data_IF_481595300614
#
_entry.id   IF_481595300614
#
_cell.length_a   1.000
_cell.length_b   1.000
_cell.length_c   1.000
_cell.angle_alpha   90.00
_cell.angle_beta   90.00
_cell.angle_gamma   90.00
#
_symmetry.space_group_name_H-M   'P 1'
#
loop_
_entity.id
_entity.type
_entity.pdbx_description
1 polymer ?
#
# COMPACT_ATOMS: atom_id res chain seq x y z
N UNK A 1 2.67 -1.88 17.10
CA UNK A 1 3.65 -0.87 15.83
C UNK A 1 3.21 0.72 15.58
N UNK A 2 4.09 1.61 16.30
CA UNK A 2 3.35 2.94 16.17
C UNK A 2 3.87 3.13 14.75
N UNK A 3 2.81 3.85 14.10
CA UNK A 3 3.34 3.90 12.54
C UNK A 3 4.20 5.46 12.72
N UNK A 4 4.65 5.58 11.69
CA UNK A 4 5.56 7.54 11.69
C UNK A 4 4.39 8.23 11.36
N UNK A 5 4.26 9.48 12.11
CA UNK A 5 3.51 10.46 11.19
C UNK A 5 3.89 11.28 10.33
N UNK A 6 3.55 10.92 9.23
CA UNK A 6 3.91 11.61 8.03
C UNK A 6 3.36 13.74 8.50
N UNK A 7 4.62 14.51 7.99
CA UNK A 7 4.39 15.81 7.80
C UNK A 7 4.73 15.89 6.16
N UNK A 8 3.73 16.60 5.60
CA UNK A 8 3.30 16.73 4.32
C UNK A 8 3.58 18.36 4.14
N UNK A 9 4.75 18.47 3.47
CA UNK A 9 5.04 19.53 3.14
C UNK A 9 5.68 20.10 1.70
N UNK A 10 4.91 20.98 1.16
CA UNK A 10 5.17 21.19 -0.48
C UNK A 10 6.84 21.99 -0.43
N UNK A 11 7.64 21.11 -1.02
CA UNK A 11 8.96 21.34 -1.73
C UNK A 11 8.77 22.65 -2.92
N UNK A 12 9.24 23.48 -2.96
CA UNK A 12 9.67 24.64 -4.07
C UNK A 12 10.69 23.97 -4.87
N UNK A 13 11.30 22.97 -4.59
CA UNK A 13 12.81 22.74 -5.83
C UNK A 13 12.57 21.26 -5.42
N UNK A 14 12.11 20.46 -5.04
CA UNK A 14 12.03 18.93 -4.84
C UNK A 14 10.71 18.74 -6.07
N UNK A 15 10.69 18.00 -6.81
CA UNK A 15 9.85 17.53 -7.56
C UNK A 15 9.96 15.53 -7.01
N UNK A 16 8.46 15.21 -6.60
CA UNK A 16 8.59 14.19 -5.91
C UNK A 16 8.21 13.20 -6.75
N UNK A 17 8.72 11.87 -7.42
CA UNK A 17 8.10 11.27 -8.18
C UNK A 17 7.10 10.60 -8.00
N UNK A 18 6.12 10.39 -8.90
CA UNK A 18 4.83 9.89 -9.26
C UNK A 18 4.25 9.09 -8.20
N UNK A 19 5.27 7.78 -7.83
CA UNK A 19 4.99 6.88 -6.85
C UNK A 19 4.80 7.11 -5.18
N UNK A 20 5.36 8.93 -5.14
CA UNK A 20 5.04 9.22 -3.81
C UNK A 20 4.20 8.80 -2.82
N UNK A 21 2.95 8.75 -3.29
CA UNK A 21 1.51 9.07 -2.69
C UNK A 21 1.51 7.34 -2.42
N UNK A 22 2.15 6.24 -2.64
CA UNK A 22 2.16 5.03 -1.74
C UNK A 22 2.25 4.97 -0.74
N UNK A 23 3.45 5.48 -0.25
CA UNK A 23 3.62 6.26 1.30
C UNK A 23 2.67 6.01 2.23
N UNK A 24 1.63 7.12 1.68
CA UNK A 24 0.03 7.66 2.48
C UNK A 24 -0.76 6.27 2.16
N UNK A 25 -0.95 6.13 1.32
CA UNK A 25 -2.13 5.00 0.51
C UNK A 25 -1.65 3.79 1.59
N UNK A 26 -0.03 3.57 2.45
CA UNK A 26 -0.07 2.52 3.19
C UNK A 26 0.11 3.11 4.37
N UNK A 27 0.21 4.27 4.85
CA UNK A 27 -0.12 4.84 5.96
C UNK A 27 -1.52 4.53 6.29
N UNK A 28 -2.83 5.08 4.90
CA UNK A 28 -3.91 4.89 5.67
C UNK A 28 -4.47 3.58 5.94
N UNK A 29 -4.13 2.84 5.40
CA UNK A 29 -4.67 1.71 5.28
C UNK A 29 -3.89 1.13 6.29
N UNK A 30 -2.67 1.43 7.15
CA UNK A 30 -2.22 0.75 8.46
C UNK A 30 -3.06 1.47 9.88
N UNK A 31 -3.05 2.55 9.96
CA UNK A 31 -3.91 3.40 11.12
C UNK A 31 -4.88 3.72 10.99
N UNK A 32 -5.91 3.66 9.54
CA UNK A 32 -7.71 4.28 10.05
C UNK A 32 -7.77 3.10 9.60
N UNK A 33 -7.37 1.75 9.16
CA UNK A 33 -8.33 0.52 8.95
C UNK A 33 -7.47 -0.44 10.08
N UNK A 34 -8.81 -1.90 10.13
CA UNK A 34 -8.59 -3.38 10.38
C UNK A 34 -8.13 -4.57 9.37
N UNK A 35 -7.98 -3.58 7.98
CA UNK A 35 -8.48 -4.29 6.77
C UNK A 35 -7.60 -5.70 6.56
N UNK A 36 -6.12 -5.79 7.30
CA UNK A 36 -5.42 -6.69 6.29
C UNK A 36 -5.94 -7.67 8.19
N UNK A 37 -6.18 -7.42 9.50
CA UNK A 37 -6.86 -8.15 10.41
C UNK A 37 -8.17 -9.09 10.05
N UNK A 38 -8.87 -8.25 9.63
CA UNK A 38 -9.90 -8.83 8.69
C UNK A 38 -9.66 -9.71 7.25
N UNK A 39 -9.29 -9.51 6.52
CA UNK A 39 -8.87 -10.39 5.65
C UNK A 39 -8.07 -11.49 6.20
N UNK A 40 -7.02 -11.72 6.58
CA UNK A 40 -6.34 -12.73 7.24
C UNK A 40 -7.20 -13.95 8.36
N UNK A 41 -8.30 -13.00 8.72
CA UNK A 41 -9.70 -13.65 9.16
C UNK A 41 -10.21 -14.20 8.14
N UNK A 42 -10.44 -14.09 7.65
CA UNK A 42 -11.34 -14.21 6.30
C UNK A 42 -11.10 -15.32 5.47
N UNK A 43 -9.72 -15.12 5.14
CA UNK A 43 -8.93 -16.04 4.32
C UNK A 43 -7.54 -16.53 4.84
N UNK A 44 -7.97 -17.75 5.33
CA UNK A 44 -6.93 -18.39 5.56
C UNK A 44 -5.67 -18.45 5.01
N UNK A 45 -4.18 -18.19 5.27
CA UNK A 45 -3.14 -18.05 4.58
C UNK A 45 -3.00 -19.61 3.77
N UNK A 46 -2.48 -19.40 2.37
CA UNK A 46 -1.84 -20.58 1.96
C UNK A 46 -0.20 -20.44 1.57
N UNK A 47 0.81 -20.23 2.33
CA UNK A 47 1.64 -19.50 2.17
C UNK A 47 2.16 -17.99 2.75
N UNK A 48 1.95 -16.88 1.91
CA UNK A 48 1.88 -15.46 2.00
C UNK A 48 0.63 -15.07 2.67
N UNK A 49 0.48 -14.13 3.83
CA UNK A 49 -0.46 -13.68 4.50
C UNK A 49 -1.95 -13.53 2.92
N UNK A 50 -2.89 -13.80 2.83
CA UNK A 50 -3.94 -13.21 2.08
C UNK A 50 -3.94 -11.51 2.01
N UNK A 51 -3.79 -10.85 3.33
CA UNK A 51 -3.26 -9.43 3.30
C UNK A 51 -2.44 -8.86 2.61
N UNK A 52 -1.53 -9.36 2.88
CA UNK A 52 -0.27 -8.89 2.12
C UNK A 52 -0.44 -9.11 0.31
N UNK A 53 -1.41 -9.84 -0.63
CA UNK A 53 -1.88 -10.13 -1.68
C UNK A 53 -2.87 -8.78 -1.55
N UNK A 54 -3.75 -9.11 -0.93
CA UNK A 54 -4.76 -8.00 -1.34
C UNK A 54 -4.32 -6.50 -1.15
N UNK A 55 -2.98 -5.92 -0.24
CA UNK A 55 -2.71 -4.59 -0.33
C UNK A 55 -1.76 -4.61 -1.47
N UNK A 56 -0.82 -5.54 -2.32
CA UNK A 56 -0.13 -5.64 -3.32
C UNK A 56 -1.21 -5.13 -4.21
N UNK A 57 -2.38 -5.67 -4.69
CA UNK A 57 -2.70 -5.44 -5.87
C UNK A 57 -3.53 -4.01 -5.51
N UNK A 58 -3.88 -3.76 -4.20
CA UNK A 58 -4.50 -2.55 -3.82
C UNK A 58 -3.70 -1.30 -4.49
N UNK A 59 -2.38 -1.35 -4.00
CA UNK A 59 -0.98 -0.43 -4.15
C UNK A 59 -1.28 -0.51 -6.17
N UNK A 60 -1.46 -1.29 -6.83
CA UNK A 60 -1.37 -1.72 -8.13
C UNK A 60 -2.70 -0.84 -8.91
N UNK A 61 -3.99 -0.64 -8.50
CA UNK A 61 -4.96 0.33 -8.05
C UNK A 61 -4.79 1.38 -7.82
N UNK A 62 -4.13 1.86 -7.23
CA UNK A 62 -4.12 3.22 -6.84
C UNK A 62 -2.81 4.13 -7.77
N UNK A 63 -2.41 2.79 -8.42
CA UNK A 63 -1.13 3.51 -9.54
C UNK A 63 -2.16 3.46 -10.86
N UNK A 64 -3.42 2.88 -11.33
CA UNK A 64 -4.35 2.83 -12.30
C UNK A 64 -4.01 1.60 -12.98
N UNK A 65 -3.42 0.47 -12.24
CA UNK A 65 -3.29 -0.52 -12.95
C UNK A 65 -4.15 -1.51 -12.57
N UNK A 66 -4.79 -2.36 -13.33
CA UNK A 66 -5.79 -3.40 -12.90
C UNK A 66 -5.08 -4.64 -12.90
N UNK A 67 -4.49 -4.96 -13.98
CA UNK A 67 -3.51 -6.43 -14.28
C UNK A 67 -2.33 -6.57 -12.98
N UNK A 68 -2.98 -7.94 -12.41
CA UNK A 68 -1.79 -8.11 -11.31
C UNK A 68 -0.76 -8.64 -11.89
N UNK A 69 -0.68 -9.04 -13.49
CA UNK A 69 0.34 -9.07 -13.81
C UNK A 69 1.89 -7.89 -14.05
N UNK A 70 1.21 -6.93 -13.70
CA UNK A 70 1.70 -5.56 -13.59
C UNK A 70 2.75 -5.28 -12.34
N UNK A 71 2.22 -6.40 -11.08
CA UNK A 71 2.88 -6.41 -9.95
C UNK A 71 4.66 -6.91 -10.50
N UNK A 72 5.11 -5.55 -10.95
CA UNK A 72 7.02 -5.36 -10.89
C UNK A 72 7.98 -5.20 -10.05
N UNK A 73 8.73 -6.18 -9.61
CA UNK A 73 9.54 -4.85 -8.62
C UNK A 73 10.31 -4.13 -9.67
N UNK A 74 10.37 -3.30 -8.62
CA UNK A 74 10.39 -1.36 -9.48
C UNK A 74 12.42 -1.63 -9.10
N UNK A 75 12.71 -1.98 -10.77
CA UNK A 75 13.64 -1.38 -11.32
C UNK A 75 13.59 -0.40 -11.67
#
# INVERSE_FOLDING_TARGET
>A
MTFPRFQLEQSKQEFYTSQSGMALVGMALNRYTSLASRIDKAAPKRGIATSDVVRSYLGLLCQGKSDFAAIRPFF
#
